data_IF_136628970228
#
_entry.id   IF_136628970228
#
_cell.length_a   1.000
_cell.length_b   1.000
_cell.length_c   1.000
_cell.angle_alpha   90.00
_cell.angle_beta   90.00
_cell.angle_gamma   90.00
#
_symmetry.space_group_name_H-M   'P 1'
#
loop_
_entity.id
_entity.type
_entity.pdbx_description
1 polymer ?
#
# COMPACT_ATOMS: atom_id res chain seq x y z
N UNK A 1 22.93 43.04 25.65
CA UNK A 1 23.44 41.40 25.23
C UNK A 1 24.36 41.13 24.22
N UNK A 2 25.50 40.90 24.17
CA UNK A 2 26.08 40.31 22.73
C UNK A 2 25.95 38.56 23.00
N UNK A 3 25.06 38.22 22.02
CA UNK A 3 24.69 37.06 22.00
C UNK A 3 26.11 36.45 20.76
N UNK A 4 27.25 35.78 21.92
CA UNK A 4 27.76 35.09 21.12
C UNK A 4 27.90 33.70 20.30
N UNK A 5 27.29 33.68 18.62
CA UNK A 5 27.27 31.98 18.51
C UNK A 5 28.14 31.67 18.47
N UNK A 6 28.04 30.35 18.63
CA UNK A 6 29.23 29.15 19.16
C UNK A 6 29.14 28.54 17.89
N UNK A 7 29.58 28.20 16.70
CA UNK A 7 29.76 27.07 16.01
C UNK A 7 30.16 26.11 16.48
N UNK A 8 29.17 25.13 16.61
CA UNK A 8 29.38 23.64 17.17
C UNK A 8 28.98 23.03 15.53
N UNK A 9 30.07 21.97 15.90
CA UNK A 9 30.04 21.09 14.86
C UNK A 9 29.59 19.21 15.51
N UNK A 10 28.77 18.82 14.72
CA UNK A 10 28.38 17.83 15.27
C UNK A 10 28.25 16.47 14.28
N UNK A 11 29.15 15.54 14.24
CA UNK A 11 29.11 13.78 13.65
C UNK A 11 27.55 13.80 13.49
N UNK A 12 27.27 13.48 12.50
CA UNK A 12 25.63 12.93 12.12
C UNK A 12 25.60 11.66 11.86
N UNK A 13 27.07 11.09 11.30
CA UNK A 13 26.87 10.16 11.03
C UNK A 13 28.55 9.12 10.46
N UNK A 14 28.19 8.31 10.52
CA UNK A 14 30.02 7.66 10.71
C UNK A 14 29.88 7.29 9.11
N UNK A 15 31.03 7.04 8.88
CA UNK A 15 31.09 7.21 7.16
C UNK A 15 31.61 5.76 7.08
N UNK A 16 31.06 5.40 5.73
CA UNK A 16 31.19 3.63 5.57
C UNK A 16 32.44 3.61 4.29
N UNK A 17 33.75 3.32 4.23
CA UNK A 17 34.66 2.92 3.51
C UNK A 17 34.07 1.74 2.31
N UNK A 18 33.98 0.93 3.04
CA UNK A 18 33.25 -0.08 2.62
C UNK A 18 31.74 -0.28 1.32
N UNK A 19 31.15 0.65 0.95
CA UNK A 19 29.77 0.49 0.75
C UNK A 19 30.35 0.52 -0.80
N UNK A 20 29.21 -0.75 -1.34
CA UNK A 20 29.00 -0.79 -2.71
C UNK A 20 27.74 -0.74 -3.48
N UNK A 21 28.26 -0.99 -4.87
CA UNK A 21 26.55 -1.44 -5.17
C UNK A 21 25.75 -2.31 -4.82
N UNK A 22 24.74 -2.47 -4.71
CA UNK A 22 23.73 -3.54 -4.99
C UNK A 22 23.82 -4.38 -5.70
N UNK A 23 23.66 -5.59 -5.49
CA UNK A 23 23.45 -6.56 -7.45
C UNK A 23 22.12 -7.28 -7.24
N UNK A 24 21.86 -7.48 -8.20
CA UNK A 24 20.57 -8.17 -8.65
C UNK A 24 20.17 -9.03 -9.89
N UNK A 25 20.49 -10.67 -9.43
CA UNK A 25 20.26 -11.52 -10.45
C UNK A 25 19.00 -11.13 -10.86
N UNK A 26 18.55 -10.88 -12.45
CA UNK A 26 17.48 -11.37 -12.48
C UNK A 26 17.32 -12.46 -14.14
N UNK A 27 15.91 -13.05 -13.68
CA UNK A 27 15.57 -14.22 -14.40
C UNK A 27 14.52 -13.89 -15.23
N UNK A 28 13.86 -13.93 -16.56
CA UNK A 28 12.74 -13.88 -17.11
C UNK A 28 12.74 -14.71 -18.19
N UNK A 29 11.47 -15.24 -18.22
CA UNK A 29 11.12 -16.66 -18.99
C UNK A 29 9.70 -16.29 -19.69
N UNK A 30 9.68 -15.97 -20.95
CA UNK A 30 8.67 -15.94 -21.89
C UNK A 30 7.95 -16.65 -22.70
N UNK A 31 6.66 -16.87 -23.11
CA UNK A 31 6.46 -17.76 -24.13
C UNK A 31 5.33 -16.30 -24.87
N UNK A 32 5.35 -16.76 -26.38
CA UNK A 32 4.85 -15.94 -27.38
C UNK A 32 4.10 -16.72 -28.07
N UNK A 33 2.28 -17.10 -28.13
CA UNK A 33 2.02 -17.81 -28.83
C UNK A 33 0.43 -17.47 -29.32
N UNK A 34 0.79 -17.71 -30.71
CA UNK A 34 -0.49 -17.12 -31.99
C UNK A 34 -1.44 -18.51 -32.41
N UNK A 35 -2.61 -17.86 -32.61
CA UNK A 35 -3.97 -18.97 -32.48
C UNK A 35 -4.64 -18.39 -33.59
N UNK A 36 -5.62 -19.04 -34.02
CA UNK A 36 -7.01 -18.90 -35.03
C UNK A 36 -6.38 -17.86 -36.19
N UNK A 37 -5.21 -17.92 -36.66
CA UNK A 37 -4.89 -17.33 -37.92
C UNK A 37 -4.19 -15.75 -37.93
N UNK A 38 -3.82 -15.64 -36.34
CA UNK A 38 -3.13 -14.31 -35.94
C UNK A 38 -4.14 -13.89 -34.80
N UNK A 39 -5.48 -14.15 -34.74
CA UNK A 39 -6.70 -13.27 -34.56
C UNK A 39 -6.71 -13.38 -32.79
N UNK A 40 -5.73 -14.23 -32.36
CA UNK A 40 -5.64 -14.20 -30.66
C UNK A 40 -3.69 -14.59 -30.67
N UNK A 41 -3.22 -13.47 -30.20
CA UNK A 41 -2.10 -13.38 -29.49
C UNK A 41 -1.96 -13.33 -27.50
N UNK A 42 -1.20 -14.42 -27.22
CA UNK A 42 -0.83 -14.68 -26.15
C UNK A 42 0.78 -14.45 -25.68
N UNK A 43 0.66 -13.57 -24.60
CA UNK A 43 2.34 -13.33 -24.19
C UNK A 43 1.98 -13.53 -23.29
N UNK A 44 3.19 -14.60 -22.17
CA UNK A 44 3.26 -15.08 -20.55
C UNK A 44 4.49 -14.49 -20.39
N UNK A 45 4.84 -13.97 -19.55
CA UNK A 45 6.38 -13.77 -18.91
C UNK A 45 6.04 -14.25 -17.60
N UNK A 46 7.22 -14.90 -16.98
CA UNK A 46 7.35 -15.00 -15.55
C UNK A 46 8.86 -14.78 -14.89
N UNK A 47 8.79 -14.34 -14.00
CA UNK A 47 9.92 -13.57 -13.48
C UNK A 47 10.39 -13.53 -12.37
N UNK A 48 11.92 -13.18 -11.85
CA UNK A 48 12.51 -13.78 -10.79
C UNK A 48 14.00 -13.09 -10.69
N UNK A 49 13.43 -11.63 -9.33
CA UNK A 49 15.05 -10.91 -9.21
C UNK A 49 15.57 -11.40 -7.49
N UNK A 50 16.41 -11.62 -7.53
CA UNK A 50 17.32 -12.02 -6.33
C UNK A 50 18.20 -10.86 -6.12
N UNK A 51 17.72 -9.57 -5.42
CA UNK A 51 18.88 -8.88 -4.81
C UNK A 51 19.47 -8.52 -3.85
N UNK A 52 20.36 -8.43 -3.78
CA UNK A 52 21.14 -8.36 -2.47
C UNK A 52 22.51 -7.39 -2.21
N UNK A 53 22.63 -7.34 -1.25
CA UNK A 53 24.19 -6.20 -0.66
C UNK A 53 23.24 -4.56 -1.36
N UNK A 54 22.20 -5.01 -0.33
CA UNK A 54 20.96 -3.79 0.14
C UNK A 54 21.50 -3.05 0.88
N UNK A 55 21.65 -1.72 0.97
CA UNK A 55 21.67 -0.63 2.11
C UNK A 55 20.98 -0.47 2.63
N UNK A 56 21.51 -1.15 4.21
CA UNK A 56 20.70 -1.27 5.12
C UNK A 56 20.93 -0.72 6.56
N UNK A 57 20.26 0.46 7.69
CA UNK A 57 20.48 0.28 8.82
C UNK A 57 20.39 -0.56 9.22
N UNK A 58 21.78 -0.70 10.44
CA UNK A 58 21.98 -1.40 11.19
C UNK A 58 21.23 -1.55 12.55
N UNK A 59 20.55 -2.73 12.85
CA UNK A 59 19.50 -2.27 14.11
C UNK A 59 19.76 -3.64 15.20
N UNK A 60 20.87 -4.44 15.22
CA UNK A 60 20.68 -5.76 15.89
C UNK A 60 22.58 -5.09 17.07
N UNK A 61 22.52 -3.99 16.87
CA UNK A 61 24.21 -3.22 17.72
C UNK A 61 23.32 -2.44 18.68
N UNK A 62 23.87 -2.55 20.10
CA UNK A 62 23.29 -2.46 21.18
C UNK A 62 23.27 -0.74 21.27
N UNK A 63 22.09 -0.14 21.72
CA UNK A 63 22.33 0.98 22.01
C UNK A 63 23.58 1.53 22.88
N UNK A 64 23.85 1.00 23.29
CA UNK A 64 24.68 1.17 24.71
C UNK A 64 26.40 1.30 23.73
N UNK A 65 26.73 0.38 22.75
CA UNK A 65 27.87 1.01 21.77
C UNK A 65 27.80 1.68 20.56
N UNK A 66 26.59 1.74 20.00
CA UNK A 66 25.67 2.27 18.89
C UNK A 66 25.78 3.77 19.60
N UNK A 67 26.49 4.74 19.42
CA UNK A 67 26.12 6.05 19.28
C UNK A 67 24.63 6.50 18.57
N UNK A 68 23.66 5.92 19.28
CA UNK A 68 22.09 6.40 18.92
C UNK A 68 22.47 7.45 17.00
N UNK A 69 21.97 6.19 16.00
CA UNK A 69 21.58 7.01 14.83
C UNK A 69 23.16 7.40 14.21
N UNK A 70 23.94 7.10 14.60
CA UNK A 70 25.24 7.79 13.64
C UNK A 70 26.08 6.64 13.09
N UNK A 71 25.31 5.12 13.45
CA UNK A 71 25.92 3.75 12.90
C UNK A 71 25.78 4.42 11.67
N UNK A 72 27.04 3.33 10.21
CA UNK A 72 26.86 3.91 8.91
C UNK A 72 26.08 2.70 8.34
N UNK A 73 25.36 3.37 7.06
CA UNK A 73 24.66 2.16 6.21
C UNK A 73 25.47 0.74 5.87
N UNK A 74 24.99 -0.03 5.88
CA UNK A 74 25.68 -1.88 5.50
C UNK A 74 25.26 -2.00 4.22
N UNK A 75 25.94 -2.90 3.13
CA UNK A 75 25.79 -3.49 2.40
C UNK A 75 25.18 -4.96 2.95
N UNK A 76 24.10 -5.29 3.15
CA UNK A 76 24.11 -6.96 4.02
C UNK A 76 22.56 -7.07 3.21
N UNK A 77 21.50 -6.03 3.10
CA UNK A 77 20.23 -6.45 2.97
C UNK A 77 19.83 -7.48 1.63
N UNK A 78 18.77 -7.94 1.59
CA UNK A 78 18.56 -9.26 0.99
C UNK A 78 16.97 -9.09 0.51
N UNK A 79 16.26 -8.75 -0.57
CA UNK A 79 15.03 -9.15 -1.18
C UNK A 79 14.91 -9.97 -2.53
N UNK A 80 13.65 -11.17 -1.90
CA UNK A 80 13.43 -11.79 -3.84
C UNK A 80 12.28 -10.55 -4.32
N UNK A 81 12.20 -10.93 -5.07
CA UNK A 81 10.72 -10.61 -6.00
C UNK A 81 10.93 -11.17 -7.14
N UNK A 82 8.87 -11.73 -7.20
CA UNK A 82 8.79 -12.92 -8.56
C UNK A 82 7.60 -12.51 -8.67
N UNK A 83 7.20 -12.84 -10.03
CA UNK A 83 6.12 -12.47 -10.76
C UNK A 83 5.87 -12.63 -11.77
N UNK A 84 4.67 -12.63 -11.94
CA UNK A 84 4.09 -13.17 -13.54
C UNK A 84 3.11 -12.11 -14.82
N UNK A 85 3.73 -11.85 -16.13
CA UNK A 85 2.67 -10.79 -16.84
C UNK A 85 2.44 -11.17 -17.86
N UNK A 86 0.64 -11.34 -18.33
CA UNK A 86 0.28 -11.64 -19.42
C UNK A 86 -0.78 -11.01 -19.88
N UNK A 87 -0.23 -11.10 -21.54
CA UNK A 87 -0.60 -10.41 -22.54
C UNK A 87 -1.68 -10.84 -23.24
N UNK A 88 -2.89 -10.63 -23.39
CA UNK A 88 -3.63 -10.77 -24.19
C UNK A 88 -4.66 -9.84 -25.86
N UNK A 89 -4.16 -10.20 -26.78
CA UNK A 89 -4.45 -9.75 -28.16
C UNK A 89 -5.70 -10.43 -29.34
N UNK A 90 -7.28 -9.96 -28.72
CA UNK A 90 -7.76 -10.56 -29.64
C UNK A 90 -7.90 -9.24 -30.43
N UNK A 91 -8.20 -9.39 -32.04
CA UNK A 91 -8.55 -8.84 -33.03
C UNK A 91 -9.23 -10.03 -33.97
N UNK A 92 -10.45 -9.02 -34.28
CA UNK A 92 -11.35 -9.94 -35.27
C UNK A 92 -12.19 -9.18 -36.33
N UNK A 93 -13.09 -9.89 -37.07
CA UNK A 93 -13.90 -9.08 -37.89
C UNK A 93 -14.88 -10.25 -38.36
N UNK A 94 -16.15 -9.42 -38.02
CA UNK A 94 -17.19 -10.18 -38.42
C UNK A 94 -17.55 -9.50 -39.74
N UNK A 95 -17.46 -9.41 -40.99
CA UNK A 95 -18.54 -8.30 -41.63
C UNK A 95 -17.85 -7.14 -42.01
N UNK A 96 -18.72 -6.45 -41.83
CA UNK A 96 -18.38 -4.87 -41.16
C UNK A 96 -17.46 -4.40 -40.31
N UNK A 97 -18.11 -5.32 -39.26
CA UNK A 97 -17.59 -4.88 -37.74
C UNK A 97 -16.17 -6.06 -37.33
N UNK A 98 -15.43 -4.28 -37.14
CA UNK A 98 -13.92 -5.06 -36.34
C UNK A 98 -14.24 -4.62 -35.33
N UNK A 99 -13.31 -5.74 -34.06
CA UNK A 99 -13.48 -5.40 -33.10
C UNK A 99 -12.07 -6.05 -32.50
N UNK A 100 -11.69 -5.40 -31.17
CA UNK A 100 -10.49 -5.99 -30.22
C UNK A 100 -11.23 -5.81 -29.41
N UNK A 101 -9.99 -7.23 -28.57
CA UNK A 101 -9.93 -6.71 -26.78
C UNK A 101 -8.04 -7.15 -26.79
N UNK A 102 -7.47 -6.43 -25.62
CA UNK A 102 -6.60 -6.60 -24.90
C UNK A 102 -6.12 -6.52 -23.79
N UNK A 103 -6.16 -7.25 -23.01
CA UNK A 103 -6.02 -7.24 -21.64
C UNK A 103 -4.93 -7.76 -21.36
N UNK A 104 -4.37 -6.78 -20.20
CA UNK A 104 -3.23 -7.68 -19.26
C UNK A 104 -3.25 -7.57 -17.99
N UNK A 105 -2.53 -8.10 -17.47
CA UNK A 105 -2.63 -8.52 -16.04
C UNK A 105 -0.63 -8.82 -15.55
N UNK A 106 -0.31 -8.12 -15.01
CA UNK A 106 1.00 -8.12 -13.62
C UNK A 106 0.72 -8.24 -12.94
N UNK A 107 1.30 -9.69 -12.17
CA UNK A 107 1.73 -9.57 -10.54
C UNK A 107 2.97 -9.69 -10.34
N UNK A 108 2.98 -9.37 -9.41
CA UNK A 108 4.63 -8.71 -8.60
C UNK A 108 4.49 -8.81 -7.30
N UNK A 109 5.46 -9.79 -6.59
CA UNK A 109 5.11 -9.68 -5.21
C UNK A 109 6.75 -9.90 -4.73
N UNK A 110 7.03 -9.08 -3.64
CA UNK A 110 8.88 -9.13 -3.30
C UNK A 110 8.80 -9.77 -1.53
N UNK A 111 9.32 -10.12 -1.35
CA UNK A 111 10.08 -11.14 -0.10
C UNK A 111 11.33 -10.46 0.73
N UNK A 112 11.19 -9.88 1.93
CA UNK A 112 12.37 -9.61 2.31
C UNK A 112 13.31 -10.97 2.86
N UNK A 113 14.05 -10.94 2.65
CA UNK A 113 15.01 -12.47 2.85
C UNK A 113 15.97 -12.15 4.12
N UNK A 114 16.69 -11.33 4.05
CA UNK A 114 17.37 -10.34 5.14
C UNK A 114 17.57 -9.06 5.36
N UNK A 115 17.57 -8.20 6.65
CA UNK A 115 17.47 -7.50 6.85
C UNK A 115 18.34 -7.53 8.18
N UNK A 116 18.94 -6.23 8.87
CA UNK A 116 19.53 -6.55 10.63
C UNK A 116 18.42 -6.16 11.19
N UNK A 117 17.62 -6.82 11.24
CA UNK A 117 16.13 -6.87 12.39
C UNK A 117 16.72 -7.66 13.59
N UNK A 118 16.29 -6.74 14.53
CA UNK A 118 16.58 -7.13 16.29
C UNK A 118 15.36 -8.07 16.65
N UNK A 119 15.49 -9.56 16.96
CA UNK A 119 14.67 -10.41 17.01
C UNK A 119 13.72 -10.17 17.69
N UNK A 120 12.39 -10.02 17.20
CA UNK A 120 10.93 -9.64 18.08
C UNK A 120 10.89 -10.51 19.13
N UNK A 121 9.71 -10.14 20.27
CA UNK A 121 9.50 -11.42 21.19
C UNK A 121 8.50 -12.00 20.78
N UNK A 122 8.06 -11.98 19.85
CA UNK A 122 6.75 -12.66 18.95
C UNK A 122 7.03 -13.06 17.60
N UNK A 123 6.79 -14.43 17.22
CA UNK A 123 7.21 -14.49 15.73
C UNK A 123 6.75 -13.91 15.10
N UNK A 124 4.95 -13.32 15.13
CA UNK A 124 4.37 -12.59 14.28
C UNK A 124 4.97 -11.16 13.92
N UNK A 125 5.51 -10.88 14.50
CA UNK A 125 6.46 -9.36 14.52
C UNK A 125 7.56 -9.11 13.35
N UNK A 126 7.92 -10.67 13.17
CA UNK A 126 8.71 -10.35 11.91
C UNK A 126 8.62 -9.61 10.66
N UNK A 127 9.40 -8.48 10.42
CA UNK A 127 9.09 -8.06 9.48
C UNK A 127 10.13 -8.85 8.07
N UNK A 128 11.18 -9.74 8.44
CA UNK A 128 11.66 -10.73 7.55
C UNK A 128 10.67 -11.82 6.81
N UNK A 129 11.07 -12.16 6.15
CA UNK A 129 9.98 -13.00 4.99
C UNK A 129 8.60 -12.38 4.84
N UNK A 130 8.34 -10.96 5.12
CA UNK A 130 7.42 -10.04 4.68
C UNK A 130 7.64 -9.37 3.26
N UNK A 131 6.65 -8.62 2.53
CA UNK A 131 6.66 -7.84 1.57
C UNK A 131 7.60 -6.53 2.25
N UNK A 132 8.22 -6.05 1.08
CA UNK A 132 8.74 -4.83 1.34
C UNK A 132 7.76 -3.55 1.72
N UNK A 133 7.45 -3.03 2.79
CA UNK A 133 6.14 -2.13 2.99
C UNK A 133 5.28 -2.58 3.48
N UNK A 134 5.55 -3.14 3.54
CA UNK A 134 4.29 -4.58 4.62
C UNK A 134 3.50 -3.70 5.69
N UNK A 135 2.38 -3.60 5.95
CA UNK A 135 1.81 -2.85 6.79
C UNK A 135 1.82 -3.62 8.49
N UNK A 136 2.71 -3.08 9.25
CA UNK A 136 2.62 -3.62 10.66
C UNK A 136 1.90 -2.42 11.62
N UNK A 137 1.37 -3.27 12.33
CA UNK A 137 0.43 -2.09 13.74
C UNK A 137 -0.53 -3.26 14.45
N UNK A 138 -1.64 -2.46 15.45
CA UNK A 138 -2.67 -3.41 16.19
C UNK A 138 -3.71 -3.95 15.20
N UNK A 139 -4.18 -5.20 15.45
CA UNK A 139 -5.39 -5.93 15.58
C UNK A 139 -6.61 -5.33 15.65
N UNK A 140 -7.52 -4.16 15.32
CA UNK A 140 -8.47 -3.67 15.84
C UNK A 140 -9.71 -4.58 16.12
N UNK A 141 -10.00 -4.85 17.34
CA UNK A 141 -11.50 -5.60 17.52
C UNK A 141 -12.57 -5.03 17.78
N UNK A 142 -12.67 -3.67 17.28
CA UNK A 142 -13.94 -2.85 17.66
C UNK A 142 -13.94 -1.82 18.49
N UNK A 143 -14.63 -1.23 19.22
CA UNK A 143 -14.51 0.22 19.94
C UNK A 143 -14.71 -0.52 21.22
N UNK A 144 -14.46 0.10 22.68
CA UNK A 144 -14.63 0.00 23.83
C UNK A 144 -16.26 0.20 23.88
N UNK A 145 -17.00 -0.24 25.03
CA UNK A 145 -18.59 0.09 25.09
C UNK A 145 -18.43 0.28 26.86
N UNK A 146 -19.90 0.60 26.94
CA UNK A 146 -19.65 1.51 28.68
C UNK A 146 -19.77 -0.17 29.49
N UNK A 147 -19.86 -1.13 29.02
CA UNK A 147 -20.08 -2.10 29.76
C UNK A 147 -18.86 -2.76 29.64
N UNK A 148 -17.26 -2.38 28.77
CA UNK A 148 -16.21 -3.13 29.54
C UNK A 148 -15.58 -2.16 30.16
N UNK A 149 -16.10 -1.45 30.90
CA UNK A 149 -15.38 -0.23 31.91
C UNK A 149 -15.80 -1.00 33.43
N UNK A 150 -15.21 -0.84 34.71
CA UNK A 150 -15.57 -0.79 36.26
C UNK A 150 -16.34 0.33 36.59
N UNK A 151 -16.79 0.23 37.83
CA UNK A 151 -17.20 1.46 38.44
C UNK A 151 -16.40 2.66 38.53
N UNK A 152 -15.16 2.84 38.77
CA UNK A 152 -14.19 3.56 38.68
C UNK A 152 -13.92 4.20 37.15
N UNK A 153 -14.52 3.78 36.39
CA UNK A 153 -13.89 4.04 34.61
C UNK A 153 -12.97 3.69 34.36
N UNK A 154 -12.10 2.47 34.78
CA UNK A 154 -11.32 1.81 34.21
C UNK A 154 -11.45 0.26 33.52
N UNK A 155 -11.03 -0.03 32.41
CA UNK A 155 -11.04 -1.29 31.83
C UNK A 155 -11.09 -2.54 32.63
N UNK A 156 -12.49 -2.79 32.23
CA UNK A 156 -12.70 -4.32 34.00
C UNK A 156 -11.49 -5.01 33.88
N UNK A 157 -10.97 -5.78 34.32
CA UNK A 157 -10.03 -6.41 34.95
C UNK A 157 -10.13 -8.05 34.41
N UNK A 158 -11.21 -8.15 33.46
CA UNK A 158 -11.32 -9.52 32.69
C UNK A 158 -11.18 -9.26 31.27
N UNK A 159 -10.83 -7.92 30.83
CA UNK A 159 -10.18 -7.65 29.53
C UNK A 159 -8.99 -7.22 29.53
N UNK A 160 -8.14 -7.53 28.06
CA UNK A 160 -6.95 -7.02 28.11
C UNK A 160 -7.07 -5.85 28.04
N UNK A 161 -5.64 -5.30 29.31
CA UNK A 161 -5.48 -3.27 29.92
C UNK A 161 -4.56 -3.04 28.86
N UNK A 162 -5.27 -1.98 28.23
CA UNK A 162 -4.89 -1.19 27.17
C UNK A 162 -3.44 -0.20 28.11
N UNK A 163 -2.39 0.24 27.71
CA UNK A 163 -1.25 1.22 28.63
C UNK A 163 -2.99 2.95 28.67
N UNK A 164 -2.40 3.56 29.50
CA UNK A 164 -3.30 4.50 29.12
C UNK A 164 -4.79 4.50 29.82
N UNK A 165 -5.27 5.47 30.19
CA UNK A 165 -6.73 5.66 30.35
C UNK A 165 -7.72 6.00 29.12
N UNK A 166 -8.72 5.08 29.06
CA UNK A 166 -9.33 4.55 28.27
C UNK A 166 -11.14 5.06 28.21
N UNK A 167 -11.69 4.95 27.18
CA UNK A 167 -12.87 5.64 27.08
C UNK A 167 -14.08 4.62 26.09
N UNK A 168 -14.71 5.07 27.04
CA UNK A 168 -15.72 4.41 25.81
C UNK A 168 -16.25 4.99 24.44
N UNK A 169 -15.88 4.54 23.14
CA UNK A 169 -15.72 4.55 21.86
C UNK A 169 -14.10 4.67 21.48
N UNK A 170 -12.97 4.49 22.39
CA UNK A 170 -12.12 3.97 22.18
C UNK A 170 -11.67 3.06 21.52
N UNK A 171 -10.43 2.50 20.43
CA UNK A 171 -10.20 1.80 19.66
C UNK A 171 -9.58 0.38 20.88
N UNK A 172 -10.57 -0.52 20.53
CA UNK A 172 -9.81 -1.84 21.39
C UNK A 172 -8.91 -2.56 20.46
N UNK A 173 -7.73 -2.94 20.89
CA UNK A 173 -6.74 -3.72 20.00
C UNK A 173 -6.64 -5.38 20.37
N UNK A 174 -6.44 -6.26 19.99
CA UNK A 174 -6.20 -7.55 20.18
C UNK A 174 -5.17 -7.61 21.00
N UNK A 175 -5.33 -8.70 21.89
CA UNK A 175 -4.05 -9.47 22.74
C UNK A 175 -3.55 -10.86 21.89
N UNK A 176 -2.59 -10.20 21.05
CA UNK A 176 -1.95 -11.20 20.12
C UNK A 176 -1.25 -12.37 21.17
N UNK A 177 -0.56 -12.22 21.96
CA UNK A 177 0.07 -13.02 22.44
C UNK A 177 -0.46 -13.55 24.31
N UNK A 178 -1.47 -13.07 24.06
CA UNK A 178 -2.48 -13.46 25.51
C UNK A 178 -1.92 -13.63 27.19
N UNK A 179 -0.83 -12.33 26.98
CA UNK A 179 -0.25 -11.78 28.21
C UNK A 179 -1.29 -10.99 29.00
N UNK A 180 -2.70 -10.47 28.47
CA UNK A 180 -3.57 -9.63 28.78
C UNK A 180 -3.44 -8.16 29.08
N UNK A 181 -2.17 -8.00 28.35
CA UNK A 181 -1.37 -6.26 28.29
C UNK A 181 -1.41 -6.15 27.04
N UNK A 182 -1.99 -4.88 26.14
CA UNK A 182 -2.14 -4.63 25.37
C UNK A 182 -0.92 -3.37 25.17
N UNK A 183 0.32 -3.91 24.44
CA UNK A 183 1.31 -3.14 24.48
C UNK A 183 2.16 -3.18 22.52
N UNK A 184 3.63 -3.10 22.82
CA UNK A 184 4.58 -2.96 21.77
C UNK A 184 4.36 -4.56 21.04
N UNK A 185 4.14 -5.84 21.99
CA UNK A 185 4.11 -7.09 21.41
C UNK A 185 2.53 -7.59 20.88
N UNK A 186 1.51 -6.94 20.39
CA UNK A 186 0.66 -7.22 19.84
C UNK A 186 0.48 -6.79 18.38
N UNK A 187 1.74 -6.51 18.05
CA UNK A 187 2.11 -5.88 16.89
C UNK A 187 1.70 -6.52 15.92
N UNK A 188 1.35 -6.93 14.63
CA UNK A 188 1.39 -7.66 13.40
C UNK A 188 1.34 -7.18 12.26
N UNK A 189 1.59 -7.82 11.39
CA UNK A 189 0.96 -7.74 9.68
C UNK A 189 -0.13 -7.39 9.83
N UNK A 190 -0.83 -5.82 9.31
CA UNK A 190 -2.37 -5.76 9.42
C UNK A 190 -2.41 -5.68 8.02
N UNK A 191 -2.14 -5.20 6.69
CA UNK A 191 -2.36 -5.12 5.79
C UNK A 191 -1.09 -4.85 4.50
N UNK A 192 -1.42 -4.86 3.22
CA UNK A 192 -0.45 -4.98 2.12
C UNK A 192 0.55 -3.85 1.74
N UNK A 193 1.71 -3.57 1.69
CA UNK A 193 2.54 -2.96 0.63
C UNK A 193 1.39 -1.55 0.46
N UNK A 194 1.63 -0.28 -0.11
CA UNK A 194 0.99 0.29 -0.84
C UNK A 194 1.09 0.44 -2.56
N UNK A 195 2.22 -0.39 -2.42
CA UNK A 195 2.64 -0.64 -3.95
C UNK A 195 1.71 -2.02 -4.34
N UNK A 196 0.32 -1.79 -5.24
CA UNK A 196 -0.08 -3.17 -5.43
C UNK A 196 0.54 -4.09 -5.92
N UNK A 197 0.21 -5.40 -5.36
CA UNK A 197 0.52 -6.69 -6.23
C UNK A 197 -0.15 -6.87 -7.58
N UNK A 198 -1.30 -6.72 -8.05
CA UNK A 198 -1.73 -6.51 -9.12
C UNK A 198 -1.88 -5.34 -9.96
N UNK A 199 -1.30 -5.40 -10.82
CA UNK A 199 -2.02 -4.26 -11.89
C UNK A 199 -2.95 -5.02 -13.28
N UNK A 200 -3.54 -4.48 -13.81
CA UNK A 200 -4.40 -4.59 -15.30
C UNK A 200 -4.71 -3.49 -15.93
N UNK A 201 -5.19 -4.04 -17.12
CA UNK A 201 -5.51 -3.01 -18.08
C UNK A 201 -6.55 -3.79 -19.03
N UNK A 202 -7.33 -2.75 -19.67
CA UNK A 202 -8.69 -4.04 -20.53
C UNK A 202 -8.81 -2.54 -21.67
N UNK A 203 -8.62 -2.56 -22.50
CA UNK A 203 -8.39 -2.23 -23.97
C UNK A 203 -9.97 -2.63 -24.86
N UNK A 204 -10.63 -2.23 -25.10
CA UNK A 204 -12.17 -2.52 -25.92
C UNK A 204 -11.95 -2.00 -26.81
N UNK A 205 -12.20 -2.06 -28.03
CA UNK A 205 -12.86 -1.50 -29.09
C UNK A 205 -13.21 -1.71 -30.60
N UNK A 206 -14.03 -1.36 -31.29
CA UNK A 206 -14.68 -1.37 -32.05
C UNK A 206 -15.41 -0.82 -33.36
N UNK A 207 -15.00 -1.00 -34.67
CA UNK A 207 -15.85 -0.25 -35.87
C UNK A 207 -16.95 -0.60 -36.64
N UNK A 208 -17.47 -0.06 -37.00
CA UNK A 208 -18.37 -0.56 -37.69
C UNK A 208 -19.04 0.35 -38.46
N UNK A 209 -19.28 0.34 -40.05
CA UNK A 209 -19.31 1.35 -41.10
C UNK A 209 -19.08 2.85 -40.73
N UNK A 210 -17.57 3.06 -40.22
CA UNK A 210 -17.10 4.57 -40.06
C UNK A 210 -17.32 4.48 -38.61
N UNK A 211 -18.44 4.24 -37.77
CA UNK A 211 -19.01 4.66 -36.38
C UNK A 211 -17.45 3.29 -35.88
N UNK A 212 -16.76 4.08 -34.18
CA UNK A 212 -15.75 3.61 -34.08
C UNK A 212 -16.35 4.23 -32.25
N UNK A 213 -16.22 2.80 -31.40
CA UNK A 213 -15.95 3.05 -30.16
C UNK A 213 -14.74 2.97 -28.96
N UNK A 214 -14.25 3.14 -28.63
CA UNK A 214 -13.24 2.57 -27.41
C UNK A 214 -13.45 2.61 -26.16
N UNK A 215 -12.78 1.56 -25.35
CA UNK A 215 -12.92 2.17 -23.39
C UNK A 215 -11.50 1.27 -23.23
N UNK A 216 -10.88 2.32 -22.49
CA UNK A 216 -9.40 1.72 -21.74
C UNK A 216 -9.86 1.72 -20.30
N UNK A 217 -10.06 0.43 -19.51
CA UNK A 217 -10.12 0.12 -18.22
C UNK A 217 -8.57 0.15 -17.56
N UNK A 218 -8.93 0.68 -16.23
CA UNK A 218 -7.28 -0.01 -15.40
C UNK A 218 -7.78 0.11 -14.28
N UNK A 219 -6.63 -0.93 -13.81
CA UNK A 219 -7.14 -1.12 -11.93
C UNK A 219 -5.82 -1.58 -11.47
N UNK A 220 -5.90 -1.80 -10.14
CA UNK A 220 -5.05 -2.60 -9.31
C UNK A 220 -5.39 -2.71 -8.03
N UNK A 221 -4.82 -3.73 -7.51
CA UNK A 221 -5.08 -4.89 -6.44
C UNK A 221 -3.96 -5.37 -5.37
N UNK A 222 -4.35 -5.48 -4.61
CA UNK A 222 -4.05 -5.73 -3.05
C UNK A 222 -2.67 -5.02 -2.40
N UNK A 223 -3.28 -3.77 -2.32
CA UNK A 223 -2.68 -2.51 -1.89
C UNK A 223 -2.94 -1.94 -1.09
N UNK A 224 -2.90 -1.53 -0.13
CA UNK A 224 -3.75 -0.73 1.60
C UNK A 224 -3.16 0.60 1.51
N UNK A 225 -3.47 1.67 1.83
CA UNK A 225 -3.57 3.06 2.45
C UNK A 225 -3.93 2.87 3.85
N UNK A 226 -2.97 3.69 4.18
CA UNK A 226 -3.08 4.00 6.03
C UNK A 226 -3.72 5.83 5.61
N UNK A 227 -4.60 5.76 6.32
CA UNK A 227 -5.16 7.24 6.12
C UNK A 227 -4.33 7.77 7.35
N UNK A 228 -3.84 8.70 6.92
CA UNK A 228 -3.34 9.88 8.32
C UNK A 228 -3.35 11.07 8.57
N UNK A 229 -2.70 12.10 9.47
CA UNK A 229 -2.86 13.24 9.53
C UNK A 229 -4.31 13.92 9.98
N UNK A 230 -4.90 14.48 9.41
CA UNK A 230 -6.17 14.91 9.63
C UNK A 230 -6.92 13.77 9.23
N UNK A 231 -6.92 13.07 8.06
CA UNK A 231 -7.37 11.88 7.82
C UNK A 231 -7.78 10.71 8.96
N UNK A 232 -7.04 10.53 9.71
CA UNK A 232 -7.35 9.66 11.31
C UNK A 232 -7.50 10.89 12.40
N UNK A 233 -6.90 12.30 12.40
CA UNK A 233 -6.71 12.88 13.96
C UNK A 233 -8.17 13.57 13.25
N UNK A 234 -9.14 13.76 14.39
CA UNK A 234 -10.01 15.07 14.47
C UNK A 234 -9.55 16.23 14.89
N UNK A 235 -9.69 17.45 14.14
CA UNK A 235 -9.16 18.77 14.58
C UNK A 235 -7.45 19.08 14.60
N UNK A 236 -6.96 17.94 13.57
CA UNK A 236 -5.46 18.00 13.68
C UNK A 236 -5.15 19.47 12.94
N UNK A 237 -4.07 19.54 13.57
CA UNK A 237 -3.47 21.44 13.71
C UNK A 237 -4.70 22.64 13.59
N UNK A 238 -5.56 21.94 14.37
CA UNK A 238 -6.38 23.32 14.42
C UNK A 238 -7.61 23.06 13.22
N UNK A 239 -7.07 22.19 12.29
CA UNK A 239 -8.27 21.93 10.62
C UNK A 239 -9.54 21.50 11.40
N UNK A 240 -10.60 21.47 10.34
CA UNK A 240 -12.00 21.26 10.16
C UNK A 240 -11.90 19.50 10.71
N UNK A 241 -13.34 19.20 10.91
CA UNK A 241 -13.86 17.34 10.80
C UNK A 241 -14.29 17.24 9.99
N UNK A 242 -13.71 16.37 8.96
CA UNK A 242 -13.94 15.94 7.69
C UNK A 242 -15.60 14.91 8.39
N UNK A 243 -16.71 15.46 7.41
CA UNK A 243 -18.16 14.65 7.56
C UNK A 243 -17.89 13.41 7.79
N UNK A 244 -17.13 12.43 6.94
CA UNK A 244 -17.29 10.74 7.35
C UNK A 244 -16.95 10.28 8.48
N UNK A 245 -16.42 11.21 9.08
CA UNK A 245 -15.68 11.25 10.95
C UNK A 245 -16.63 11.35 11.69
N UNK A 246 -17.45 12.83 11.62
CA UNK A 246 -18.53 13.13 11.94
C UNK A 246 -19.56 11.86 12.09
N UNK A 247 -20.15 11.59 10.72
CA UNK A 247 -21.20 10.74 10.14
C UNK A 247 -20.77 9.11 10.67
N UNK A 248 -19.68 8.54 10.91
CA UNK A 248 -19.11 7.39 10.97
C UNK A 248 -18.93 7.32 12.58
N UNK A 249 -18.66 7.94 13.36
CA UNK A 249 -18.36 8.12 14.81
C UNK A 249 -18.95 7.24 15.37
N UNK A 250 -18.60 6.79 16.74
CA UNK A 250 -18.87 5.92 17.83
C UNK A 250 -19.46 6.87 19.17
N UNK A 251 -20.47 6.65 19.15
CA UNK A 251 -21.27 7.18 19.68
C UNK A 251 -22.40 6.07 20.58
N UNK A 252 -23.19 6.46 22.02
CA UNK A 252 -24.08 5.36 22.28
C UNK A 252 -24.74 4.94 21.74
N UNK A 253 -25.51 5.84 20.67
CA UNK A 253 -26.60 5.56 19.68
C UNK A 253 -26.01 4.82 18.75
N UNK A 254 -24.52 4.59 18.10
CA UNK A 254 -23.97 4.59 16.66
C UNK A 254 -23.42 3.40 17.48
N UNK A 255 -23.17 2.69 18.37
CA UNK A 255 -22.34 1.87 19.13
C UNK A 255 -22.08 0.67 18.13
N UNK A 256 -23.09 0.29 17.86
CA UNK A 256 -23.17 -0.99 16.66
C UNK A 256 -22.87 -1.08 15.01
N UNK A 257 -22.86 0.17 14.63
CA UNK A 257 -22.60 0.92 13.55
C UNK A 257 -21.59 1.56 13.19
N UNK A 258 -20.91 2.38 14.41
CA UNK A 258 -19.58 2.94 14.34
C UNK A 258 -18.64 2.50 13.35
N UNK A 259 -17.82 2.83 12.60
CA UNK A 259 -16.50 2.54 11.64
C UNK A 259 -15.70 3.71 12.33
N UNK A 260 -16.02 4.65 13.19
CA UNK A 260 -14.45 5.24 13.47
C UNK A 260 -14.89 5.65 14.85
N UNK A 261 -13.83 5.52 15.55
CA UNK A 261 -13.66 5.51 17.03
C UNK A 261 -14.55 7.06 17.59
N UNK A 262 -14.92 6.81 18.70
CA UNK A 262 -15.50 8.99 19.14
C UNK A 262 -14.50 9.73 19.02
N UNK A 263 -15.18 10.86 18.47
CA UNK A 263 -13.72 12.11 18.77
C UNK A 263 -13.04 12.13 19.49
N UNK A 264 -11.55 12.41 19.51
CA UNK A 264 -11.06 13.01 20.48
C UNK A 264 -9.87 13.70 20.18
N UNK A 265 -9.52 15.27 20.73
CA UNK A 265 -8.30 15.71 20.27
C UNK A 265 -6.75 15.61 20.96
N UNK A 266 -7.29 14.63 21.67
CA UNK A 266 -6.14 14.08 23.29
C UNK A 266 -5.88 12.50 22.92
N UNK A 267 -6.80 11.86 22.17
CA UNK A 267 -6.88 10.31 22.16
C UNK A 267 -5.40 9.96 21.19
N UNK A 268 -4.40 9.73 22.28
CA UNK A 268 -3.13 8.93 21.41
C UNK A 268 -3.21 7.48 20.43
N UNK A 269 -3.85 7.09 21.12
CA UNK A 269 -4.71 5.29 21.21
C UNK A 269 -5.27 5.15 19.72
N UNK A 270 -6.23 6.05 19.83
CA UNK A 270 -7.39 6.45 18.78
C UNK A 270 -5.83 6.72 17.18
N UNK A 271 -5.11 6.74 17.65
CA UNK A 271 -4.28 7.54 16.44
C UNK A 271 -3.31 6.56 16.31
N UNK A 272 -2.98 5.13 16.93
CA UNK A 272 -1.91 4.51 16.76
C UNK A 272 -2.06 3.95 15.08
N UNK A 273 -1.03 2.97 14.27
CA UNK A 273 -1.47 2.47 13.25
C UNK A 273 -1.93 1.01 13.75
N UNK A 274 -3.29 1.00 13.22
CA UNK A 274 -4.13 -0.22 12.86
C UNK A 274 -5.12 -0.64 11.71
N UNK A 275 -5.87 -1.63 12.21
CA UNK A 275 -6.63 -2.31 10.99
C UNK A 275 -7.68 -0.77 10.66
N UNK A 276 -8.30 -0.49 12.06
CA UNK A 276 -9.40 0.66 12.11
C UNK A 276 -8.82 1.67 10.50
N UNK A 277 -7.96 2.17 10.54
CA UNK A 277 -6.99 3.00 9.49
C UNK A 277 -6.57 2.29 8.25
N UNK A 278 -6.69 1.54 7.96
CA UNK A 278 -5.89 0.66 6.59
C UNK A 278 -7.18 0.82 6.22
N UNK A 279 -7.18 1.14 4.97
CA UNK A 279 -8.18 0.95 3.62
C UNK A 279 -7.51 0.05 2.56
N UNK A 280 -8.56 -0.57 2.11
CA UNK A 280 -7.92 -1.38 0.57
C UNK A 280 -7.77 -0.27 -0.22
N UNK A 281 -7.15 -0.27 -1.25
CA UNK A 281 -6.93 0.79 -2.06
C UNK A 281 -6.78 -0.10 -3.39
N UNK A 282 -7.02 -0.87 -3.61
CA UNK A 282 -7.94 -1.48 -4.79
C UNK A 282 -8.78 -0.75 -5.42
N UNK A 283 -8.65 -0.44 -6.97
CA UNK A 283 -9.57 -0.06 -7.77
C UNK A 283 -9.91 -0.81 -9.42
N UNK A 284 -10.96 -0.35 -9.91
CA UNK A 284 -11.10 -0.41 -11.60
C UNK A 284 -11.43 0.88 -11.60
N UNK A 285 -11.19 1.38 -13.05
CA UNK A 285 -11.80 2.40 -13.37
C UNK A 285 -11.53 2.69 -14.97
N UNK A 286 -12.80 3.09 -15.82
CA UNK A 286 -12.85 3.40 -16.35
C UNK A 286 -11.84 4.68 -16.69
N UNK A 287 -10.72 4.59 -17.84
CA UNK A 287 -9.56 5.93 -17.80
C UNK A 287 -10.39 6.25 -18.82
N UNK A 288 -10.80 6.43 -20.40
CA UNK A 288 -10.95 6.55 -21.39
C UNK A 288 -12.11 5.64 -22.04
N UNK A 289 -13.06 6.42 -22.77
CA UNK A 289 -14.01 6.44 -23.49
C UNK A 289 -14.06 7.15 -24.78
N UNK A 290 -14.49 6.55 -25.85
CA UNK A 290 -13.54 7.27 -27.42
C UNK A 290 -15.03 6.53 -27.88
N UNK A 291 -15.81 7.69 -28.65
CA UNK A 291 -16.75 7.41 -29.45
C UNK A 291 -16.68 8.69 -30.56
N UNK A 292 -16.40 7.82 -31.95
CA UNK A 292 -16.42 8.73 -33.25
C UNK A 292 -17.03 8.03 -34.27
N UNK A 293 -17.08 8.97 -35.46
CA UNK A 293 -17.22 8.65 -37.07
C UNK A 293 -16.43 9.52 -38.13
N UNK A 294 -15.80 8.12 -38.38
CA UNK A 294 -15.16 8.43 -39.73
C UNK A 294 -15.75 8.80 -40.65
N UNK A 295 -15.29 10.02 -41.44
CA UNK A 295 -16.07 10.61 -42.21
C UNK A 295 -14.97 10.28 -44.04
N UNK A 296 -15.34 9.43 -44.08
CA UNK A 296 -14.87 8.80 -45.43
C UNK A 296 -15.41 9.28 -46.61
N UNK A 297 -15.52 10.53 -46.84
CA UNK A 297 -15.77 11.30 -48.27
C UNK A 297 -14.27 10.98 -48.60
N UNK A 298 -14.60 10.77 -49.81
CA UNK A 298 -13.29 11.14 -50.99
C UNK A 298 -13.00 12.62 -50.86
N UNK A 299 -11.97 13.39 -50.30
CA UNK A 299 -11.52 14.43 -50.48
C UNK A 299 -11.12 14.73 -51.58
N UNK A 300 -11.91 14.98 -52.86
CA UNK A 300 -11.11 15.55 -53.55
C UNK A 300 -10.13 16.71 -53.58
N UNK A 301 -8.96 16.45 -53.80
CA UNK A 301 -7.83 16.75 -53.85
C UNK A 301 -7.93 18.04 -55.25
N UNK A 302 -9.15 18.61 -54.90
CA UNK A 302 -9.02 20.08 -55.74
C UNK A 302 -7.80 20.83 -55.48
N UNK A 303 -6.23 20.43 -56.46
CA UNK A 303 -5.68 21.30 -56.64
C UNK A 303 -5.61 22.39 -56.65
N UNK A 304 -4.95 23.51 -55.66
CA UNK A 304 -5.44 24.80 -55.91
C UNK A 304 -3.67 25.02 -56.23
N UNK A 305 -3.52 24.82 -58.24
CA UNK A 305 -2.42 25.49 -58.36
C UNK A 305 -2.64 26.93 -57.97
N UNK A 306 -2.32 27.54 -57.56
CA UNK A 306 -1.36 29.23 -57.58
C UNK A 306 -0.73 29.38 -58.17
N UNK A 307 -1.11 30.08 -59.46
CA UNK A 307 -0.39 31.00 -60.63
C UNK A 307 0.50 31.89 -59.36
#
# INVERSE_FOLDING_TARGET
TNTVYQTAAKELMLGNSNVTWETALKQNYGIDAYFFSDRLKLTVDYFRENRRDILIQRSTVPSLIAMNGILPVVNMGKVNNQGYEVDLKWNDRIKDFSYYINANVSYSKNKIIYQDEVEPNEPYMWRTGHEVGARFGYLAQGFYNENDFDADGNVRGDLPQPQGKKYPGDIKFADLNGDNIIDNDDQTKIGNPKRPAYTFGLNLGGEYKGFFASMNWTGVAQCDIEMANAYKRPFYEGQVLYQYMADGRWTPETAATAVYPRLSISSSTNQETSSVWLKDASYIKLKNLTIGYNITQPVSYTHLRAH
#
